data_IF_143261059563
#
_entry.id   IF_143261059563
#
_cell.length_a   1.000
_cell.length_b   1.000
_cell.length_c   1.000
_cell.angle_alpha   90.00
_cell.angle_beta   90.00
_cell.angle_gamma   90.00
#
_symmetry.space_group_name_H-M   'P 1'
#
loop_
_entity.id
_entity.type
_entity.pdbx_description
1 polymer ?
#
# COMPACT_ATOMS: atom_id res chain seq x y z
N UNK A 1 -2.67 -36.01 32.73
CA UNK A 1 -2.69 -34.66 33.38
C UNK A 1 -1.65 -34.04 32.77
N UNK A 2 0.21 -34.47 32.40
CA UNK A 2 0.65 -33.46 32.02
C UNK A 2 0.74 -33.03 29.98
N UNK A 3 -0.14 -34.23 29.50
CA UNK A 3 0.24 -33.71 28.12
C UNK A 3 -1.07 -32.75 28.06
N UNK A 4 -1.87 -32.40 28.96
CA UNK A 4 -3.57 -31.18 28.76
C UNK A 4 -2.42 -29.91 29.45
N UNK A 5 -1.98 -29.95 30.50
CA UNK A 5 -0.79 -29.29 30.79
C UNK A 5 -0.03 -28.19 29.61
N UNK A 6 0.93 -29.34 28.95
CA UNK A 6 1.60 -29.04 28.16
C UNK A 6 1.04 -28.71 26.91
N UNK A 7 -0.41 -28.94 26.11
CA UNK A 7 -0.82 -28.15 25.43
C UNK A 7 -1.43 -26.94 25.77
N UNK A 8 -1.89 -26.36 26.95
CA UNK A 8 -2.31 -25.25 27.58
C UNK A 8 -1.20 -24.37 27.80
N UNK A 9 0.15 -25.12 28.18
CA UNK A 9 1.39 -23.87 27.91
C UNK A 9 1.58 -23.68 26.64
N UNK A 10 1.48 -24.73 25.42
CA UNK A 10 1.58 -24.21 24.00
C UNK A 10 0.87 -22.78 23.25
N UNK A 11 -0.48 -23.26 24.00
CA UNK A 11 -1.79 -22.19 23.33
C UNK A 11 -1.39 -20.91 23.98
N UNK A 12 -0.42 -20.45 25.39
CA UNK A 12 -0.47 -19.45 26.00
C UNK A 12 0.94 -18.53 25.55
N UNK A 13 1.58 -19.27 24.33
CA UNK A 13 2.61 -18.73 23.56
C UNK A 13 2.83 -18.40 22.48
N UNK A 14 0.87 -18.32 21.76
CA UNK A 14 0.88 -17.55 20.49
C UNK A 14 0.73 -16.42 20.87
N UNK A 15 1.48 -15.80 19.85
CA UNK A 15 1.17 -14.03 19.51
C UNK A 15 1.58 -13.76 18.43
N UNK A 16 1.12 -12.68 18.21
CA UNK A 16 1.53 -12.45 16.77
C UNK A 16 3.11 -12.56 15.67
N UNK A 17 4.33 -12.66 16.72
CA UNK A 17 5.45 -12.96 16.23
C UNK A 17 5.75 -14.53 15.68
N UNK A 18 5.05 -15.54 17.16
CA UNK A 18 5.02 -16.74 16.72
C UNK A 18 3.92 -17.27 15.63
N UNK A 19 3.03 -16.34 15.11
CA UNK A 19 2.48 -16.62 13.90
C UNK A 19 2.60 -16.14 12.67
N UNK A 20 4.09 -15.53 12.73
CA UNK A 20 4.57 -15.08 11.61
C UNK A 20 4.70 -13.37 11.17
N UNK A 21 4.21 -12.92 12.24
CA UNK A 21 3.59 -11.30 12.17
C UNK A 21 4.36 -10.13 12.64
N UNK A 22 5.36 -9.80 12.12
CA UNK A 22 6.05 -8.79 12.87
C UNK A 22 5.56 -7.34 12.66
N UNK A 23 5.07 -6.87 13.76
CA UNK A 23 4.06 -5.58 14.13
C UNK A 23 5.47 -4.34 14.38
N UNK A 24 6.39 -4.55 14.90
CA UNK A 24 7.67 -3.80 14.98
C UNK A 24 8.35 -3.44 13.96
N UNK A 25 8.16 -4.63 12.66
CA UNK A 25 8.62 -4.13 11.27
C UNK A 25 7.98 -3.68 10.55
N UNK A 26 6.54 -4.04 10.78
CA UNK A 26 5.10 -3.09 10.38
C UNK A 26 5.16 -1.43 10.73
N UNK A 27 4.98 -1.41 12.17
CA UNK A 27 5.60 0.15 12.21
C UNK A 27 6.68 0.50 11.89
N UNK A 28 7.83 0.28 11.67
CA UNK A 28 9.43 0.80 11.46
C UNK A 28 8.95 1.18 10.01
N UNK A 29 8.60 -0.13 8.89
CA UNK A 29 8.17 0.80 7.63
C UNK A 29 6.67 1.98 6.91
N UNK A 30 6.28 1.45 8.16
CA UNK A 30 5.21 3.07 8.15
C UNK A 30 6.29 3.90 8.60
N UNK A 31 6.79 4.31 9.34
CA UNK A 31 7.82 5.44 9.81
C UNK A 31 8.76 5.84 8.50
N UNK A 32 9.50 5.10 8.01
CA UNK A 32 10.29 5.05 6.78
C UNK A 32 9.24 5.74 5.90
N UNK A 33 8.26 5.38 5.49
CA UNK A 33 7.23 6.03 4.09
C UNK A 33 6.66 7.34 4.53
N UNK A 34 5.88 7.47 5.97
CA UNK A 34 5.23 8.54 6.11
C UNK A 34 5.30 10.05 5.54
N UNK A 35 6.33 10.56 5.22
CA UNK A 35 7.32 11.53 4.98
C UNK A 35 7.34 11.61 3.40
N UNK A 36 7.43 11.03 2.74
CA UNK A 36 7.21 10.83 1.05
C UNK A 36 6.27 10.54 0.82
N UNK A 37 5.12 9.70 1.31
CA UNK A 37 3.49 9.37 1.14
C UNK A 37 3.24 10.79 1.08
N UNK A 38 3.29 11.71 2.06
CA UNK A 38 3.07 12.75 2.61
C UNK A 38 2.60 13.64 1.71
N UNK A 39 4.36 13.80 0.56
CA UNK A 39 4.70 14.62 -0.51
C UNK A 39 4.15 14.53 -1.76
N UNK A 40 3.30 13.31 -1.28
CA UNK A 40 1.82 13.24 -2.73
C UNK A 40 0.86 13.85 -2.55
N UNK A 41 0.49 14.27 -1.46
CA UNK A 41 -1.14 15.03 -1.06
C UNK A 41 -1.24 16.63 -1.73
N UNK A 42 -1.91 16.24 -2.15
CA UNK A 42 -2.55 17.76 -3.05
C UNK A 42 -3.96 17.67 -1.71
N UNK A 43 -3.79 19.60 -1.61
CA UNK A 43 -4.80 19.84 -0.56
C UNK A 43 -6.42 19.24 -0.30
N UNK A 44 -6.74 18.00 -1.12
CA UNK A 44 -7.78 17.75 -1.46
C UNK A 44 -7.54 16.71 -0.17
N UNK A 45 -6.63 16.11 0.23
CA UNK A 45 -6.33 15.28 1.40
C UNK A 45 -6.65 15.84 2.85
N UNK A 46 -7.68 15.19 3.07
CA UNK A 46 -7.93 15.42 4.56
C UNK A 46 -7.46 14.68 5.97
N UNK A 47 -6.98 13.51 5.36
CA UNK A 47 -6.63 12.64 6.63
C UNK A 47 -5.12 12.44 6.57
N UNK A 48 -4.18 12.50 7.54
CA UNK A 48 -2.96 11.59 7.45
C UNK A 48 -2.99 10.15 7.39
N UNK A 49 -1.42 9.38 7.22
CA UNK A 49 -1.45 8.13 7.06
C UNK A 49 -1.53 7.66 8.55
N UNK A 50 -2.01 6.05 8.36
CA UNK A 50 -2.13 5.57 9.87
C UNK A 50 -4.04 5.56 10.06
N UNK A 51 -4.78 6.42 9.66
CA UNK A 51 -5.98 6.36 9.98
C UNK A 51 -6.67 5.19 8.77
N UNK A 52 -7.68 4.39 9.28
CA UNK A 52 -8.34 3.19 8.94
C UNK A 52 -9.37 3.67 7.69
N UNK A 53 -8.94 4.60 7.17
CA UNK A 53 -9.54 4.87 5.43
C UNK A 53 -9.07 6.15 5.82
N UNK A 54 -9.08 6.84 4.29
CA UNK A 54 -8.91 8.49 3.85
C UNK A 54 -9.89 9.12 3.65
N UNK A 55 -9.96 10.24 3.74
CA UNK A 55 -10.62 11.08 3.51
C UNK A 55 -10.28 12.40 2.38
N UNK A 56 -10.87 12.64 1.22
CA UNK A 56 -10.68 13.25 0.29
C UNK A 56 -12.01 14.31 0.30
N UNK A 57 -11.55 15.32 -0.25
CA UNK A 57 -12.56 16.55 -0.62
C UNK A 57 -12.80 16.62 -2.09
N UNK A 58 -13.90 15.82 -2.40
CA UNK A 58 -14.64 16.10 -4.41
C UNK A 58 -14.94 17.05 -3.84
N UNK A 59 -15.42 18.37 -3.44
CA UNK A 59 -16.37 19.32 -3.99
C UNK A 59 -15.49 20.36 -4.51
N UNK A 60 -14.57 20.88 -5.28
CA UNK A 60 -13.92 21.44 -5.52
C UNK A 60 -13.42 20.34 -7.07
N UNK A 61 -13.53 19.26 -7.12
CA UNK A 61 -13.66 18.46 -8.26
C UNK A 61 -14.70 18.00 -9.23
N UNK A 62 -15.80 17.73 -8.06
CA UNK A 62 -17.20 17.89 -9.15
C UNK A 62 -17.80 19.15 -9.59
N UNK A 63 -17.18 20.42 -8.94
CA UNK A 63 -17.74 21.77 -9.59
C UNK A 63 -17.01 22.18 -10.63
N UNK A 64 -16.41 21.19 -11.30
CA UNK A 64 -15.27 20.97 -12.91
C UNK A 64 -16.45 20.45 -13.55
N UNK A 65 -17.66 19.17 -13.13
CA UNK A 65 -18.58 18.66 -14.14
C UNK A 65 -19.62 18.93 -14.13
N UNK A 66 -20.44 19.12 -14.86
CA UNK A 66 -22.00 18.89 -15.15
C UNK A 66 -22.37 17.83 -14.43
N UNK A 67 -21.96 16.71 -15.02
CA UNK A 67 -22.40 15.75 -14.25
C UNK A 67 -21.10 14.30 -14.09
N UNK A 68 -20.67 14.78 -12.80
CA UNK A 68 -19.84 13.99 -12.31
C UNK A 68 -20.06 12.17 -12.10
N UNK A 69 -19.08 11.52 -12.39
CA UNK A 69 -18.98 10.07 -12.37
C UNK A 69 -17.95 9.43 -11.94
N UNK A 70 -18.01 8.25 -10.74
CA UNK A 70 -17.03 8.04 -10.42
C UNK A 70 -16.46 6.87 -11.11
N UNK A 71 -15.08 6.92 -11.44
CA UNK A 71 -14.15 5.83 -11.71
C UNK A 71 -13.34 4.94 -10.83
N UNK A 72 -13.48 3.49 -10.86
CA UNK A 72 -12.42 3.02 -10.16
C UNK A 72 -12.15 1.75 -10.64
N UNK A 73 -10.51 1.65 -10.58
CA UNK A 73 -9.77 0.39 -10.91
C UNK A 73 -9.01 -0.13 -9.77
N UNK A 74 -8.67 -1.70 -9.99
CA UNK A 74 -7.85 -2.67 -9.17
C UNK A 74 -6.91 -3.25 -9.45
N UNK A 75 -5.69 -3.42 -9.83
CA UNK A 75 -5.09 -4.19 -10.68
C UNK A 75 -3.89 -4.41 -9.82
N UNK A 76 -2.84 -5.21 -10.26
CA UNK A 76 -1.60 -5.67 -9.50
C UNK A 76 -0.20 -6.13 -10.63
N UNK A 77 0.73 -6.18 -10.16
CA UNK A 77 1.90 -5.98 -10.83
C UNK A 77 2.50 -7.68 -11.33
N UNK A 78 1.99 -8.34 -11.03
CA UNK A 78 1.61 -9.79 -11.47
C UNK A 78 3.21 -10.42 -10.99
N UNK A 79 3.33 -10.99 -12.04
CA UNK A 79 5.05 -11.90 -12.36
C UNK A 79 6.30 -11.15 -12.28
N UNK A 80 6.15 -9.82 -12.52
CA UNK A 80 6.95 -9.14 -12.82
C UNK A 80 7.91 -8.85 -11.33
N UNK A 81 7.12 -9.13 -10.08
CA UNK A 81 7.94 -8.91 -9.12
C UNK A 81 8.75 -10.26 -9.04
N UNK A 82 8.43 -11.14 -9.29
CA UNK A 82 9.58 -12.45 -9.66
C UNK A 82 10.85 -11.87 -9.87
N UNK A 83 10.94 -10.96 -11.05
CA UNK A 83 11.90 -10.16 -11.63
C UNK A 83 12.46 -9.48 -10.71
N UNK A 84 11.80 -8.11 -10.06
CA UNK A 84 12.41 -7.68 -9.28
C UNK A 84 12.87 -8.33 -8.15
N UNK A 85 12.63 -9.44 -7.62
CA UNK A 85 13.16 -10.36 -6.46
C UNK A 85 14.39 -10.61 -7.01
N UNK A 86 14.49 -10.99 -8.30
CA UNK A 86 15.59 -11.68 -9.09
C UNK A 86 17.31 -10.43 -8.73
N UNK A 87 16.57 -9.45 -9.47
CA UNK A 87 17.34 -8.21 -9.63
C UNK A 87 17.90 -7.54 -8.06
N UNK A 88 16.84 -7.84 -7.01
CA UNK A 88 16.91 -7.13 -5.82
C UNK A 88 16.69 -5.85 -6.11
N UNK A 89 15.80 -5.29 -6.67
CA UNK A 89 15.38 -4.13 -7.82
C UNK A 89 13.58 -3.82 -7.58
N UNK A 90 13.11 -3.05 -6.51
CA UNK A 90 11.93 -3.29 -5.90
C UNK A 90 11.41 -1.58 -5.96
N UNK A 91 11.61 -0.72 -6.48
CA UNK A 91 11.36 0.91 -7.06
C UNK A 91 10.41 0.85 -8.20
N UNK A 92 10.68 0.20 -8.95
CA UNK A 92 10.11 -0.26 -10.30
C UNK A 92 8.98 -0.79 -10.50
N UNK A 93 8.55 -1.89 -9.13
CA UNK A 93 7.63 -2.28 -8.94
C UNK A 93 6.25 -1.58 -8.23
N UNK A 94 6.93 0.14 -7.67
CA UNK A 94 6.19 0.84 -7.49
C UNK A 94 4.98 1.68 -8.49
N UNK A 95 6.05 2.36 -9.51
CA UNK A 95 5.77 2.86 -10.57
C UNK A 95 5.18 1.71 -11.83
N UNK A 96 5.33 0.33 -11.86
CA UNK A 96 4.55 -0.59 -12.49
C UNK A 96 3.12 -0.49 -12.09
N UNK A 97 2.79 -0.50 -10.85
CA UNK A 97 1.56 -0.70 -9.81
C UNK A 97 0.52 0.59 -10.47
N UNK A 98 1.05 1.66 -10.01
CA UNK A 98 0.33 3.22 -10.15
C UNK A 98 -0.01 2.88 -11.47
N UNK A 99 1.20 2.46 -12.42
CA UNK A 99 0.86 2.69 -14.22
C UNK A 99 -0.27 1.96 -14.76
N UNK A 100 -0.24 0.52 -13.92
CA UNK A 100 -1.65 -0.72 -14.39
C UNK A 100 -2.57 0.13 -13.98
N UNK A 101 -2.89 0.30 -12.78
CA UNK A 101 -4.29 1.30 -11.94
C UNK A 101 -4.86 2.25 -12.59
N UNK A 102 -4.14 3.40 -13.22
CA UNK A 102 -4.07 4.61 -13.97
C UNK A 102 -4.57 4.48 -14.95
N UNK A 103 -3.56 3.65 -16.28
CA UNK A 103 -4.04 3.34 -17.27
C UNK A 103 -5.66 3.08 -17.38
N UNK A 104 -5.66 2.03 -16.76
CA UNK A 104 -7.36 1.46 -16.71
C UNK A 104 -8.35 2.86 -16.63
N UNK A 105 -7.94 3.75 -15.15
CA UNK A 105 -9.17 4.72 -15.67
C UNK A 105 -8.70 5.89 -16.73
N UNK A 106 -7.52 6.11 -17.26
CA UNK A 106 -7.37 6.86 -18.34
C UNK A 106 -8.04 6.31 -19.28
N UNK A 107 -8.05 4.95 -19.68
CA UNK A 107 -9.09 4.23 -20.82
C UNK A 107 -10.41 5.02 -20.59
N UNK A 108 -11.11 5.00 -19.46
CA UNK A 108 -12.48 5.76 -19.52
C UNK A 108 -12.31 7.23 -19.66
N UNK A 109 -11.24 7.98 -19.88
CA UNK A 109 -11.39 9.14 -19.65
C UNK A 109 -11.68 9.75 -18.79
N UNK A 110 -10.96 9.09 -17.54
CA UNK A 110 -10.97 9.59 -16.02
C UNK A 110 -10.30 10.27 -15.76
N UNK A 111 -9.78 11.30 -14.92
CA UNK A 111 -8.64 11.60 -14.22
C UNK A 111 -8.46 11.02 -12.55
N UNK A 112 -7.32 10.37 -12.70
CA UNK A 112 -6.81 9.89 -11.29
C UNK A 112 -6.88 10.75 -10.40
N UNK A 113 -7.15 10.23 -8.83
CA UNK A 113 -7.03 11.59 -7.74
C UNK A 113 -6.59 10.81 -6.51
N UNK A 114 -6.74 9.40 -6.16
CA UNK A 114 -6.29 9.36 -5.40
C UNK A 114 -6.00 7.68 -5.57
N UNK A 115 -4.69 7.30 -4.68
CA UNK A 115 -3.97 5.81 -4.86
C UNK A 115 -4.16 5.01 -3.37
N UNK A 116 -4.37 3.63 -3.78
CA UNK A 116 -4.46 3.03 -2.39
C UNK A 116 -3.52 1.68 -2.59
N UNK A 117 -2.55 0.94 -2.49
CA UNK A 117 -2.06 -0.24 -2.40
C UNK A 117 -2.06 -0.87 -1.63
N UNK A 118 -2.13 -2.21 -1.63
CA UNK A 118 -1.97 -3.44 -1.02
C UNK A 118 -0.48 -4.33 -1.72
N UNK A 119 0.18 -4.08 -0.32
CA UNK A 119 1.96 -5.41 -0.49
C UNK A 119 1.49 -6.49 0.55
N UNK A 120 1.28 -7.51 -0.24
CA UNK A 120 1.71 -9.03 0.93
C UNK A 120 3.33 -9.34 0.87
N UNK A 121 3.76 -9.95 1.61
CA UNK A 121 4.79 -10.23 1.95
C UNK A 121 5.37 -11.66 2.54
N UNK A 122 6.01 -12.69 2.65
CA UNK A 122 6.01 -13.67 3.09
C UNK A 122 6.77 -13.20 4.52
N UNK A 123 7.75 -12.72 4.57
CA UNK A 123 8.63 -11.68 5.31
C UNK A 123 8.48 -10.59 5.26
N UNK A 124 8.36 -9.18 6.22
CA UNK A 124 7.97 -8.27 6.03
C UNK A 124 9.34 -7.52 6.26
N UNK A 125 10.01 -7.09 4.67
CA UNK A 125 11.29 -5.85 5.19
C UNK A 125 11.05 -4.53 5.46
N UNK A 126 10.83 -3.71 6.14
CA UNK A 126 11.31 -2.44 6.24
C UNK A 126 11.83 -1.57 4.68
N UNK A 127 12.92 -1.84 4.58
CA UNK A 127 14.30 -1.09 3.43
C UNK A 127 13.48 -1.70 2.15
N UNK A 128 12.54 -2.84 1.95
CA UNK A 128 11.58 -3.20 0.77
C UNK A 128 10.72 -2.69 0.77
N UNK A 129 10.07 -2.63 1.46
CA UNK A 129 8.64 -1.64 1.62
C UNK A 129 8.96 -0.15 1.04
N UNK A 130 10.20 -0.06 2.11
CA UNK A 130 10.42 1.77 1.29
C UNK A 130 11.01 1.94 0.03
N UNK A 131 11.29 0.73 -0.46
CA UNK A 131 11.82 0.81 -2.10
C UNK A 131 10.37 1.03 -2.93
N UNK A 132 10.01 -0.14 -2.61
CA UNK A 132 8.38 -0.05 -3.51
C UNK A 132 7.66 1.09 -3.28
N UNK A 133 7.38 1.57 -2.36
CA UNK A 133 6.46 3.09 -1.98
C UNK A 133 7.20 4.06 -2.47
N UNK A 134 8.77 4.13 -2.66
CA UNK A 134 9.33 5.52 -3.18
C UNK A 134 9.05 5.48 -4.52
N UNK A 135 8.60 4.37 -5.50
CA UNK A 135 8.84 3.89 -6.65
C UNK A 135 7.09 4.29 -6.79
N UNK A 136 6.12 4.15 -5.79
CA UNK A 136 4.37 5.02 -6.26
C UNK A 136 4.66 6.28 -5.88
N UNK A 137 5.21 6.74 -5.02
CA UNK A 137 5.34 8.10 -4.72
C UNK A 137 6.27 8.73 -5.78
N UNK A 138 6.94 8.40 -6.49
CA UNK A 138 7.67 9.08 -7.86
C UNK A 138 6.54 9.53 -8.82
N UNK A 139 6.12 8.12 -9.25
CA UNK A 139 4.79 7.96 -10.39
C UNK A 139 3.66 8.74 -9.58
N UNK A 140 3.31 8.82 -8.30
CA UNK A 140 1.72 9.78 -7.83
C UNK A 140 2.20 11.14 -7.87
N UNK A 141 3.30 11.63 -7.87
CA UNK A 141 3.77 12.89 -7.96
C UNK A 141 4.14 13.60 -9.35
N UNK A 142 4.41 12.09 -10.35
CA UNK A 142 4.46 13.29 -11.74
C UNK A 142 2.84 13.27 -12.30
N UNK A 143 2.15 12.87 -12.02
CA UNK A 143 0.98 12.66 -12.15
C UNK A 143 -0.32 13.40 -11.13
N UNK A 144 -0.14 13.98 -9.82
CA UNK A 144 -0.80 14.57 -9.39
C UNK A 144 -1.88 14.00 -8.88
N UNK A 145 -1.40 12.65 -8.69
CA UNK A 145 -2.62 11.68 -7.41
C UNK A 145 -1.69 11.32 -6.16
N UNK A 146 -2.39 11.67 -5.42
CA UNK A 146 -2.52 11.29 -3.49
C UNK A 146 -2.28 10.00 -3.38
N UNK A 147 -1.52 9.03 -2.92
CA UNK A 147 -0.71 8.14 -2.22
C UNK A 147 -1.76 8.24 -1.19
N UNK A 148 -3.11 7.89 -0.75
CA UNK A 148 -3.30 8.28 0.49
C UNK A 148 -3.66 7.23 1.61
N UNK A 149 -3.21 5.95 1.48
CA UNK A 149 -2.94 4.60 2.61
C UNK A 149 -2.87 3.36 1.49
N UNK A 150 -2.85 2.49 2.25
CA UNK A 150 -3.25 1.27 1.71
C UNK A 150 -3.29 -0.01 3.38
N UNK A 151 -2.29 -1.21 2.55
CA UNK A 151 -2.22 -2.34 3.55
C UNK A 151 -1.29 -2.86 3.17
N UNK A 152 -0.39 -3.18 4.22
CA UNK A 152 0.72 -4.14 4.30
C UNK A 152 0.73 -5.28 5.05
N UNK A 153 0.83 -6.73 4.54
CA UNK A 153 0.46 -7.52 5.27
C UNK A 153 1.85 -8.59 5.17
N UNK A 154 1.81 -9.06 6.19
CA UNK A 154 2.46 -10.59 6.34
C UNK A 154 1.72 -11.47 5.76
N UNK A 155 2.31 -12.74 4.88
CA UNK A 155 1.12 -13.66 4.56
C UNK A 155 2.71 -14.60 4.36
N UNK A 156 2.69 -15.70 5.50
CA UNK A 156 3.88 -16.85 6.02
C UNK A 156 3.39 -17.60 4.52
N UNK A 157 4.32 -18.12 3.99
CA UNK A 157 4.22 -18.86 2.82
C UNK A 157 3.12 -18.70 1.37
N UNK A 158 3.72 -17.41 1.21
CA UNK A 158 3.36 -16.64 0.26
C UNK A 158 4.10 -16.54 -0.89
#
# INVERSE_FOLDING_TARGET
>A
MGEWLERQIRVSQINYKSAGVDIDAGNEAVDRIKDSVKSTFTPNVLTGLGSFGSLYDLKPILEEYENPVLVQSVDGVGTKTIIARMMGKYNTIGIDLLSACTNDIIVMGARPLTFLDYIANDKLKPEIIEEIVSGMVEACREIDVSLVGGETAEMPDT
#
